data_IF_926109860485
#
_entry.id   IF_926109860485
#
_cell.length_a   1.000
_cell.length_b   1.000
_cell.length_c   1.000
_cell.angle_alpha   90.00
_cell.angle_beta   90.00
_cell.angle_gamma   90.00
#
_symmetry.space_group_name_H-M   'P 1'
#
loop_
_entity.id
_entity.type
_entity.pdbx_description
1 polymer ?
#
# COMPACT_ATOMS: atom_id res chain seq x y z
N UNK A 1 27.49 -27.46 19.24
CA UNK A 1 27.60 -26.59 19.84
C UNK A 1 26.92 -25.66 18.25
N UNK A 2 25.65 -24.81 18.30
CA UNK A 2 25.60 -23.92 17.47
C UNK A 2 25.20 -23.80 16.07
N UNK A 3 24.39 -24.07 15.03
CA UNK A 3 23.52 -23.54 14.36
C UNK A 3 24.21 -22.30 13.27
N UNK A 4 24.40 -22.60 12.44
CA UNK A 4 23.31 -21.70 11.33
C UNK A 4 22.80 -21.83 10.08
N UNK A 5 21.27 -21.64 9.83
CA UNK A 5 20.45 -21.47 8.35
C UNK A 5 21.14 -21.27 7.30
N UNK A 6 21.31 -21.22 5.97
CA UNK A 6 21.69 -20.31 5.15
C UNK A 6 20.47 -20.96 4.11
N UNK A 7 19.42 -20.68 3.96
CA UNK A 7 18.48 -20.87 3.04
C UNK A 7 17.73 -19.35 3.09
N UNK A 8 18.16 -18.38 3.47
CA UNK A 8 17.37 -16.88 3.27
C UNK A 8 17.49 -16.10 2.30
N UNK A 9 18.29 -16.55 0.34
CA UNK A 9 18.92 -15.84 -0.24
C UNK A 9 18.55 -15.72 -1.28
N UNK A 10 17.02 -15.20 -1.35
CA UNK A 10 16.04 -15.36 -2.89
C UNK A 10 15.19 -14.29 -2.63
N UNK A 11 15.32 -13.37 -1.39
CA UNK A 11 14.08 -12.49 -1.50
C UNK A 11 14.58 -10.46 -1.72
N UNK A 12 16.19 -10.69 -2.37
CA UNK A 12 16.30 -9.76 -2.10
C UNK A 12 16.07 -8.65 -3.74
N UNK A 13 15.93 -9.82 -4.82
CA UNK A 13 16.18 -9.34 -6.08
C UNK A 13 15.01 -8.35 -6.70
N UNK A 14 13.45 -8.56 -5.84
CA UNK A 14 12.97 -8.09 -6.45
C UNK A 14 12.96 -6.09 -6.12
N UNK A 15 13.40 -6.19 -4.90
CA UNK A 15 14.08 -4.79 -4.32
C UNK A 15 14.14 -3.55 -5.93
N UNK A 16 14.82 -3.45 -6.98
CA UNK A 16 14.90 -2.25 -7.97
C UNK A 16 13.91 -2.39 -8.43
N UNK A 17 12.88 -2.26 -8.67
CA UNK A 17 12.00 -1.86 -9.67
C UNK A 17 10.38 -1.62 -8.90
N UNK A 18 10.08 -1.54 -7.78
CA UNK A 18 9.04 -1.30 -7.02
C UNK A 18 9.13 0.06 -6.41
N UNK A 19 7.95 0.79 -6.63
CA UNK A 19 7.82 2.03 -6.52
C UNK A 19 7.92 2.21 -4.77
N UNK A 20 8.84 2.95 -4.36
CA UNK A 20 9.25 3.14 -2.68
C UNK A 20 8.26 3.97 -2.44
N UNK A 21 6.96 3.54 -2.00
CA UNK A 21 6.22 4.44 -1.07
C UNK A 21 7.17 4.63 0.54
N UNK A 22 7.08 5.59 0.73
CA UNK A 22 7.45 5.79 2.65
C UNK A 22 6.33 6.10 3.28
N UNK A 23 6.63 5.27 4.31
CA UNK A 23 5.99 5.61 5.44
C UNK A 23 5.77 6.79 6.13
N UNK A 24 5.43 7.72 7.21
CA UNK A 24 5.38 8.94 7.82
C UNK A 24 6.74 8.84 8.70
N UNK A 25 7.43 7.71 8.31
CA UNK A 25 8.43 7.66 9.08
C UNK A 25 10.26 7.63 8.25
N UNK A 26 9.84 7.69 6.93
CA UNK A 26 10.57 7.42 5.71
C UNK A 26 11.21 6.16 5.31
N UNK A 27 10.59 4.56 6.23
CA UNK A 27 10.77 3.87 5.33
C UNK A 27 10.03 3.25 4.27
N UNK A 28 10.42 2.19 3.87
CA UNK A 28 9.58 1.34 2.27
C UNK A 28 8.61 0.49 3.28
N UNK A 29 7.69 0.92 2.25
CA UNK A 29 6.15 0.12 2.51
C UNK A 29 6.02 -0.77 1.43
N UNK A 30 5.61 -1.98 1.82
CA UNK A 30 5.25 -2.90 0.39
C UNK A 30 3.68 -2.76 0.92
N UNK A 31 2.85 -2.15 -0.26
CA UNK A 31 1.74 -2.91 -0.69
C UNK A 31 0.93 -3.95 -1.23
N UNK A 32 0.61 -4.94 -0.83
CA UNK A 32 -0.35 -5.58 -1.88
C UNK A 32 -1.05 -4.87 -2.95
N UNK A 33 -1.20 -5.97 -4.41
CA UNK A 33 -2.31 -5.03 -5.43
C UNK A 33 -3.46 -5.30 -5.06
N UNK A 34 -4.33 -5.17 -4.06
CA UNK A 34 -5.51 -5.12 -4.06
C UNK A 34 -5.35 -3.63 -2.90
N UNK A 35 -4.65 -3.72 -2.22
CA UNK A 35 -4.28 -2.30 -1.25
C UNK A 35 -3.58 -0.97 -2.33
N UNK A 36 -2.76 -1.34 -3.23
CA UNK A 36 -2.47 -0.55 -3.82
C UNK A 36 -3.89 0.58 -5.09
N UNK A 37 -4.93 -0.26 -6.02
CA UNK A 37 -5.47 -0.29 -5.92
C UNK A 37 -6.79 0.68 -5.30
N UNK A 38 -7.34 0.32 -3.95
CA UNK A 38 -7.75 0.91 -3.02
C UNK A 38 -7.42 2.62 -2.72
N UNK A 39 -6.00 2.18 -2.59
CA UNK A 39 -4.87 3.44 -2.34
C UNK A 39 -5.29 4.45 -3.97
N UNK A 40 -5.09 4.14 -5.33
CA UNK A 40 -5.29 4.63 -6.26
C UNK A 40 -6.80 5.47 -6.43
N UNK A 41 -7.79 4.46 -5.99
CA UNK A 41 -9.10 4.63 -5.91
C UNK A 41 -9.46 6.28 -4.98
N UNK A 42 -8.91 6.09 -3.69
CA UNK A 42 -8.97 7.04 -2.55
C UNK A 42 -7.99 8.52 -3.34
N UNK A 43 -6.80 8.43 -3.86
CA UNK A 43 -6.08 9.65 -4.82
C UNK A 43 -6.96 9.99 -5.76
N UNK A 44 -7.82 9.25 -6.48
CA UNK A 44 -8.72 9.78 -7.23
C UNK A 44 -10.57 10.45 -6.79
N UNK A 45 -10.32 10.63 -5.42
CA UNK A 45 -11.70 11.27 -4.65
C UNK A 45 -12.31 9.96 -4.96
N UNK A 46 -12.44 8.95 -5.14
CA UNK A 46 -13.78 8.32 -5.07
C UNK A 46 -13.99 7.59 -3.62
N UNK A 47 -15.40 7.14 -3.23
CA UNK A 47 -16.07 6.57 -2.37
C UNK A 47 -15.73 5.36 -2.04
N UNK A 48 -15.77 4.98 -0.40
CA UNK A 48 -15.39 3.14 -0.61
C UNK A 48 -16.82 2.54 -1.44
N UNK A 49 -18.31 3.20 -1.35
CA UNK A 49 -19.07 2.03 -2.68
C UNK A 49 -18.30 2.01 -3.83
N UNK A 50 -17.71 3.06 -4.58
CA UNK A 50 -16.93 3.19 -5.87
C UNK A 50 -16.05 1.98 -5.90
N UNK A 51 -15.24 2.51 -4.83
CA UNK A 51 -14.24 1.75 -5.03
C UNK A 51 -13.87 0.12 -4.91
N UNK A 52 -15.36 -0.58 -3.78
CA UNK A 52 -15.86 -1.65 -3.67
C UNK A 52 -16.73 -2.11 -5.10
N UNK A 53 -17.33 -1.22 -5.89
CA UNK A 53 -17.92 -1.57 -6.95
C UNK A 53 -16.67 -1.87 -7.74
N UNK A 54 -15.97 -1.40 -8.12
CA UNK A 54 -14.98 -1.49 -9.49
C UNK A 54 -14.07 -2.85 -9.06
N UNK A 55 -13.65 -2.71 -7.74
CA UNK A 55 -12.94 -4.07 -7.60
C UNK A 55 -13.78 -5.23 -6.97
N UNK A 56 -14.87 -5.14 -7.20
CA UNK A 56 -16.03 -6.51 -7.38
C UNK A 56 -15.71 -7.04 -5.78
N UNK A 57 -15.79 -6.39 -4.24
CA UNK A 57 -15.79 -6.63 -3.36
C UNK A 57 -16.51 -6.10 -2.39
N UNK A 58 -16.87 -6.08 -1.17
CA UNK A 58 -17.65 -5.62 -0.13
C UNK A 58 -17.05 -4.08 0.43
N UNK A 59 -17.86 -3.39 0.66
CA UNK A 59 -17.71 -1.94 1.10
C UNK A 59 -16.87 -2.29 2.42
N UNK A 60 -17.26 -3.07 3.11
CA UNK A 60 -16.45 -3.44 4.79
C UNK A 60 -14.88 -4.21 4.70
N UNK A 61 -14.83 -4.56 3.28
CA UNK A 61 -13.53 -5.02 3.01
C UNK A 61 -12.99 -3.57 1.93
N UNK A 62 -13.08 -2.88 1.71
CA UNK A 62 -12.45 -1.18 1.24
C UNK A 62 -11.64 -0.83 2.65
N UNK A 63 -13.30 -1.25 4.00
CA UNK A 63 -12.53 -0.14 4.74
C UNK A 63 -11.51 -1.38 5.36
N UNK A 64 -11.57 -2.27 5.56
CA UNK A 64 -10.09 -3.24 6.03
C UNK A 64 -9.33 -3.02 5.73
N UNK A 65 -8.93 -2.59 4.24
CA UNK A 65 -8.04 -2.54 3.74
C UNK A 65 -7.48 -0.66 3.65
N UNK A 66 -8.48 -0.22 4.21
CA UNK A 66 -7.84 1.65 4.50
C UNK A 66 -7.27 1.33 5.55
N UNK A 67 -7.95 0.87 6.85
CA UNK A 67 -7.26 0.70 8.03
C UNK A 67 -5.79 -0.04 7.91
N UNK A 68 -5.57 -0.97 7.01
CA UNK A 68 -4.58 -1.55 7.27
C UNK A 68 -3.48 -0.45 6.20
N UNK A 69 -3.63 0.53 5.17
CA UNK A 69 -3.19 1.09 4.57
C UNK A 69 -2.64 2.04 6.04
N UNK A 70 -3.28 2.91 6.49
CA UNK A 70 -3.42 3.77 7.41
C UNK A 70 -2.29 3.60 8.39
N UNK A 71 -2.15 2.30 9.07
CA UNK A 71 -1.42 1.73 9.80
C UNK A 71 0.03 1.56 8.99
N UNK A 72 0.03 0.76 8.17
CA UNK A 72 1.23 0.74 6.90
C UNK A 72 1.64 2.48 6.64
N UNK A 73 1.17 2.95 6.13
CA UNK A 73 1.77 3.88 5.81
C UNK A 73 1.82 5.13 7.54
N UNK A 74 1.67 4.86 8.50
CA UNK A 74 1.61 5.63 9.80
C UNK A 74 1.45 7.03 9.57
N UNK A 75 -0.04 6.87 9.00
CA UNK A 75 -1.43 7.89 8.59
C UNK A 75 -2.19 7.71 9.76
N UNK A 76 -3.24 9.28 9.73
CA UNK A 76 -4.06 8.60 10.72
C UNK A 76 -5.75 9.16 9.99
N UNK A 77 -5.36 9.44 8.67
CA UNK A 77 -7.22 9.71 7.99
C UNK A 77 -6.68 9.56 6.74
N UNK A 78 -8.03 9.81 6.00
CA UNK A 78 -8.18 9.31 4.34
C UNK A 78 -7.25 10.49 3.67
N UNK A 79 -7.19 11.48 4.02
CA UNK A 79 -6.30 12.20 3.55
C UNK A 79 -5.08 12.47 3.12
N UNK A 80 -4.13 11.99 4.36
CA UNK A 80 -3.33 11.36 4.20
C UNK A 80 -2.94 10.59 3.80
N UNK A 81 -3.57 9.56 3.55
CA UNK A 81 -3.73 8.03 2.41
C UNK A 81 -3.71 9.04 0.99
N UNK A 82 -4.57 9.67 0.65
CA UNK A 82 -4.99 10.42 -0.95
C UNK A 82 -3.33 10.82 -0.93
N UNK A 83 -2.68 11.69 0.13
CA UNK A 83 -1.83 12.79 -0.16
C UNK A 83 -0.13 11.48 -0.36
N UNK A 84 -0.29 10.59 0.35
CA UNK A 84 0.40 9.69 -0.14
C UNK A 84 0.50 8.91 -1.15
N UNK A 85 -0.53 8.89 -1.59
CA UNK A 85 -0.80 8.11 -3.15
C UNK A 85 0.02 9.02 -4.10
N UNK A 86 -0.23 10.08 -3.89
CA UNK A 86 0.95 11.03 -5.06
C UNK A 86 1.85 11.06 -5.23
N UNK A 87 2.64 10.50 -4.54
CA UNK A 87 4.29 9.70 -4.65
C UNK A 87 3.98 8.97 -5.60
N UNK A 88 3.16 7.99 -5.12
CA UNK A 88 3.08 6.82 -6.59
C UNK A 88 2.73 7.29 -8.09
N UNK A 89 1.24 7.98 -7.78
CA UNK A 89 1.05 8.56 -9.24
C UNK A 89 2.10 9.41 -9.86
N UNK A 90 2.91 10.15 -9.24
CA UNK A 90 4.26 10.95 -10.06
C UNK A 90 5.01 9.52 -11.17
N UNK A 91 5.18 8.50 -10.51
CA UNK A 91 5.86 7.73 -11.29
C UNK A 91 5.23 7.07 -11.96
N UNK A 92 4.02 7.16 -12.65
CA UNK A 92 3.46 6.02 -13.22
C UNK A 92 2.42 7.04 -14.33
N UNK A 93 3.02 8.46 -14.76
CA UNK A 93 3.13 9.21 -15.53
C UNK A 93 4.17 9.56 -16.64
#
# INVERSE_FOLDING_TARGET
MKVTVQEASQKAAVSAAMPHLMDGAGRPVHLTPTQLKVMQGVHSGQLNKQIAYELGIAEATVKAHMTALMRKLNVRNRTQVAIAAQSLALRQA
#
